data_IF_368824280749
#
_entry.id   IF_368824280749
#
_cell.length_a   1.000
_cell.length_b   1.000
_cell.length_c   1.000
_cell.angle_alpha   90.00
_cell.angle_beta   90.00
_cell.angle_gamma   90.00
#
_symmetry.space_group_name_H-M   'P 1'
#
loop_
_entity.id
_entity.type
_entity.pdbx_description
1 polymer ?
#
# COMPACT_ATOMS: atom_id res chain seq x y z
N UNK A 1 -4.80 3.90 -15.33
CA UNK A 1 -4.23 5.00 -13.94
C UNK A 1 -4.62 4.49 -12.84
N UNK A 2 -3.75 5.04 -11.96
CA UNK A 2 -4.17 5.14 -10.33
C UNK A 2 -5.02 5.65 -10.09
N UNK A 3 -5.88 5.58 -9.22
CA UNK A 3 -7.03 6.21 -8.71
C UNK A 3 -6.94 6.27 -6.82
N UNK A 4 -7.33 7.11 -6.13
CA UNK A 4 -7.57 7.36 -4.65
C UNK A 4 -8.82 6.62 -4.32
N UNK A 5 -8.91 5.63 -2.92
CA UNK A 5 -9.81 5.92 -2.46
C UNK A 5 -10.39 6.84 -2.16
N UNK A 6 -11.68 6.27 -1.23
CA UNK A 6 -12.65 7.45 -0.80
C UNK A 6 -11.97 8.05 0.80
N UNK A 7 -11.03 6.95 1.59
CA UNK A 7 -10.91 6.76 2.82
C UNK A 7 -9.37 8.37 3.01
N UNK A 8 -9.18 8.70 3.71
CA UNK A 8 -7.64 9.29 4.14
C UNK A 8 -6.40 9.05 4.37
N UNK A 9 -6.70 7.70 4.30
CA UNK A 9 -5.63 6.76 4.09
C UNK A 9 -4.96 6.00 2.89
N UNK A 10 -6.67 5.71 2.27
CA UNK A 10 -5.89 5.28 1.07
C UNK A 10 -6.18 6.91 -0.59
N UNK A 11 -5.84 7.66 0.23
CA UNK A 11 -5.20 8.98 -0.99
C UNK A 11 -4.16 8.91 -1.41
N UNK A 12 -4.18 8.93 -2.70
CA UNK A 12 -2.63 8.87 -3.34
C UNK A 12 -2.03 10.30 -2.45
N UNK A 13 -0.38 9.92 -2.27
CA UNK A 13 0.30 10.66 -1.54
C UNK A 13 0.04 10.43 -0.20
N UNK A 14 -0.68 9.73 0.62
CA UNK A 14 -0.60 9.20 2.15
C UNK A 14 0.52 8.59 2.27
N UNK A 15 1.05 8.85 3.43
CA UNK A 15 2.28 8.17 4.17
C UNK A 15 1.83 7.37 5.53
N UNK A 16 2.19 6.38 5.75
CA UNK A 16 1.16 6.05 6.84
C UNK A 16 2.61 5.92 8.03
N UNK A 17 2.32 5.56 8.72
CA UNK A 17 3.23 5.33 10.26
C UNK A 17 4.90 4.40 10.21
N UNK A 18 4.74 3.96 9.30
CA UNK A 18 5.84 3.04 8.86
C UNK A 18 7.01 3.18 7.77
N UNK A 19 6.42 4.67 6.93
CA UNK A 19 7.20 5.29 5.78
C UNK A 19 6.54 4.62 4.37
N UNK A 20 5.13 3.96 4.49
CA UNK A 20 5.39 3.45 3.03
C UNK A 20 3.70 4.79 2.56
N UNK A 21 4.78 5.16 0.76
CA UNK A 21 4.02 6.22 0.60
C UNK A 21 2.40 5.02 -0.32
N UNK A 22 1.64 5.51 -0.40
CA UNK A 22 -0.01 5.13 -1.10
C UNK A 22 0.32 5.92 -2.60
N UNK A 23 0.50 5.12 -3.48
CA UNK A 23 0.15 5.81 -4.92
C UNK A 23 -1.06 5.42 -5.50
N UNK A 24 -2.26 4.67 -4.94
CA UNK A 24 -3.43 4.77 -5.62
C UNK A 24 -3.88 2.87 -5.55
N UNK A 25 -5.20 2.83 -6.36
CA UNK A 25 -5.61 1.29 -6.76
C UNK A 25 -5.54 1.40 -8.37
N UNK A 26 -5.63 0.50 -8.62
CA UNK A 26 -6.26 0.26 -10.66
C UNK A 26 -7.73 -0.23 -9.79
N UNK A 27 -7.79 -0.66 -8.88
CA UNK A 27 -9.43 -1.51 -8.79
C UNK A 27 -9.33 -2.82 -9.12
N UNK A 28 -7.81 -3.50 -8.23
CA UNK A 28 -7.68 -5.22 -8.96
C UNK A 28 -8.07 -5.44 -7.32
N UNK A 29 -8.49 -6.44 -7.59
CA UNK A 29 -9.18 -7.40 -6.27
C UNK A 29 -7.90 -7.44 -5.26
N UNK A 30 -7.90 -7.36 -3.74
CA UNK A 30 -7.52 -7.43 -3.00
C UNK A 30 -7.44 -9.11 -2.56
N UNK A 31 -6.94 -9.45 -1.69
CA UNK A 31 -7.11 -10.90 -1.09
C UNK A 31 -7.97 -10.84 0.52
N UNK A 32 -8.45 -9.66 0.83
CA UNK A 32 -9.50 -9.83 1.66
C UNK A 32 -11.15 -9.38 0.89
N UNK A 33 -11.84 -9.59 1.99
CA UNK A 33 -13.26 -9.39 1.35
C UNK A 33 -13.46 -8.13 0.98
N UNK A 34 -14.06 -8.13 -0.11
CA UNK A 34 -14.25 -6.63 -0.50
C UNK A 34 -13.57 -5.45 -1.28
N UNK A 35 -12.08 -6.08 -1.09
CA UNK A 35 -11.08 -5.01 -0.74
C UNK A 35 -10.21 -4.95 -2.38
N UNK A 36 -9.84 -4.21 -2.61
CA UNK A 36 -9.20 -3.53 -3.87
C UNK A 36 -7.76 -3.39 -2.96
N UNK A 37 -6.54 -3.64 -3.95
CA UNK A 37 -5.30 -3.85 -3.58
C UNK A 37 -4.95 -2.22 -4.18
N UNK A 38 -4.02 -1.53 -3.36
CA UNK A 38 -3.06 -0.71 -3.75
C UNK A 38 -1.55 -0.39 -3.40
N UNK A 39 -0.93 0.05 -4.38
CA UNK A 39 0.57 0.36 -4.74
C UNK A 39 0.70 1.13 -3.40
N UNK A 40 1.88 0.15 -2.53
CA UNK A 40 2.49 1.03 -1.81
C UNK A 40 4.26 1.16 -2.18
N UNK A 41 4.82 2.13 -1.95
CA UNK A 41 6.26 1.88 -2.06
C UNK A 41 6.82 2.48 -0.85
N UNK A 42 7.82 2.07 -0.13
CA UNK A 42 8.97 2.06 1.04
C UNK A 42 9.71 3.12 0.68
N UNK A 43 9.54 4.24 2.44
CA UNK A 43 10.29 5.19 1.71
C UNK A 43 11.36 5.48 2.54
N UNK A 44 11.93 4.43 2.94
CA UNK A 44 13.19 3.51 4.26
C UNK A 44 14.53 4.29 2.78
N UNK A 45 15.49 4.59 3.41
CA UNK A 45 16.74 4.75 2.76
C UNK A 45 17.63 3.72 2.58
N UNK A 46 17.27 3.45 0.80
CA UNK A 46 18.18 2.07 0.58
C UNK A 46 17.08 0.95 0.14
N UNK A 47 15.76 1.29 0.31
CA UNK A 47 14.68 0.36 -0.01
C UNK A 47 13.80 0.67 -0.74
N UNK A 48 12.91 1.27 -1.12
CA UNK A 48 12.09 2.07 -2.72
C UNK A 48 11.19 0.55 -2.70
N UNK A 49 11.36 -0.32 -2.22
CA UNK A 49 10.97 -1.64 -2.47
C UNK A 49 8.81 -0.96 -2.88
N UNK A 50 8.34 -1.43 -3.81
CA UNK A 50 7.22 -1.77 -4.36
C UNK A 50 5.94 -2.78 -4.27
N UNK A 51 5.17 -2.51 -3.84
CA UNK A 51 4.20 -3.44 -3.32
C UNK A 51 2.99 -3.81 -3.19
N UNK A 52 2.12 -4.14 -3.09
CA UNK A 52 0.51 -4.13 -3.37
C UNK A 52 -0.06 -4.60 -1.91
N UNK A 53 -0.97 -3.45 -1.28
CA UNK A 53 -1.57 -4.17 0.08
C UNK A 53 -3.13 -4.02 -0.30
N UNK A 54 -3.77 -4.58 0.64
CA UNK A 54 -5.25 -4.21 0.38
C UNK A 54 -5.67 -2.23 1.49
N UNK A 55 -6.53 -1.77 0.78
CA UNK A 55 -7.34 -1.18 1.42
C UNK A 55 -6.98 -0.89 2.81
N UNK A 56 -7.42 -1.80 3.58
CA UNK A 56 -7.70 -2.01 5.04
C UNK A 56 -6.56 -2.02 5.98
N UNK A 57 -5.66 -2.56 4.81
CA UNK A 57 -3.91 -2.06 5.69
C UNK A 57 -3.18 -1.08 5.47
N UNK A 58 -3.41 0.04 4.41
CA UNK A 58 -2.65 0.84 3.58
C UNK A 58 -1.77 1.50 5.30
N UNK A 59 -3.15 1.43 6.63
CA UNK A 59 -2.53 2.95 7.53
C UNK A 59 -1.35 2.31 8.30
N UNK A 60 -1.61 0.84 8.36
CA UNK A 60 -0.41 -0.14 9.26
C UNK A 60 0.41 -0.63 8.44
N UNK A 61 0.49 -1.06 7.23
CA UNK A 61 1.24 -2.05 6.42
C UNK A 61 2.81 -1.79 6.53
N UNK A 62 3.60 -2.42 6.69
CA UNK A 62 5.20 -2.67 6.97
C UNK A 62 5.32 -3.14 5.53
N UNK A 63 6.84 -2.52 5.16
CA UNK A 63 7.77 -3.07 3.96
C UNK A 63 8.47 -4.52 4.06
N UNK A 64 7.68 -5.46 3.40
CA UNK A 64 8.45 -6.54 3.33
C UNK A 64 10.25 -7.09 3.44
N UNK A 65 10.42 -6.04 2.67
CA UNK A 65 11.93 -5.99 2.48
C UNK A 65 12.79 -5.64 3.61
N UNK A 66 12.72 -4.49 4.42
CA UNK A 66 13.09 -4.35 5.20
C UNK A 66 12.56 -4.01 6.70
N UNK A 67 11.32 -4.37 6.73
CA UNK A 67 10.86 -4.14 8.35
C UNK A 67 9.29 -5.07 8.83
N UNK A 68 10.19 -5.96 8.28
CA UNK A 68 9.56 -7.51 8.46
C UNK A 68 8.13 -7.69 8.08
N UNK A 69 7.71 -7.00 7.07
CA UNK A 69 6.28 -7.12 6.98
C UNK A 69 5.68 -8.35 6.14
N UNK A 70 4.35 -8.49 6.14
CA UNK A 70 4.00 -9.87 5.34
C UNK A 70 4.49 -9.56 3.42
N UNK A 71 4.70 -10.02 2.56
CA UNK A 71 4.95 -10.39 1.27
C UNK A 71 3.59 -9.44 0.70
N UNK A 72 3.99 -8.58 -0.41
CA UNK A 72 2.90 -7.94 -0.80
C UNK A 72 1.69 -8.81 -2.18
N UNK A 73 1.12 -8.16 -2.30
CA UNK A 73 0.21 -8.61 -3.35
C UNK A 73 -0.22 -7.67 -4.50
N UNK A 74 -0.95 -8.29 -5.80
CA UNK A 74 -0.98 -7.70 -7.22
C UNK A 74 -1.70 -6.71 -6.99
N UNK A 75 -1.50 -5.30 -7.63
CA UNK A 75 -2.07 -3.87 -7.58
C UNK A 75 -2.08 -3.19 -8.62
#
# INVERSE_FOLDING_TARGET
>A
MFKSGSTTTTQIGYINRNNQKNHGTRGIDGNDHCQVSYKLECLEPGCGVVYGANGTDVFQRKCPKCQGGKPGIDF
#
